data_IF_245665698111
#
_entry.id   IF_245665698111
#
_cell.length_a   1.000
_cell.length_b   1.000
_cell.length_c   1.000
_cell.angle_alpha   90.00
_cell.angle_beta   90.00
_cell.angle_gamma   90.00
#
_symmetry.space_group_name_H-M   'P 1'
#
loop_
_entity.id
_entity.type
_entity.pdbx_description
1 polymer ?
#
# COMPACT_ATOMS: atom_id res chain seq x y z
N UNK A 1 20.16 -26.78 11.23
CA UNK A 1 19.02 -27.77 10.76
C UNK A 1 17.71 -26.28 11.18
N UNK A 2 17.70 -25.19 11.97
CA UNK A 2 16.86 -24.63 11.96
C UNK A 2 16.98 -23.68 11.28
N UNK A 3 18.31 -22.74 10.86
CA UNK A 3 18.34 -22.26 9.17
C UNK A 3 17.70 -22.84 7.74
N UNK A 4 17.85 -24.20 7.87
CA UNK A 4 17.31 -24.14 6.17
C UNK A 4 16.05 -24.58 6.48
N UNK A 5 14.95 -24.81 8.06
CA UNK A 5 13.53 -24.41 7.43
C UNK A 5 13.39 -23.30 7.63
N UNK A 6 13.59 -22.24 7.93
CA UNK A 6 13.46 -21.06 8.09
C UNK A 6 13.46 -20.68 6.77
N UNK A 7 14.78 -20.78 5.80
CA UNK A 7 14.89 -20.52 4.60
C UNK A 7 13.72 -20.84 3.01
N UNK A 8 13.48 -21.77 3.95
CA UNK A 8 12.65 -22.95 3.54
C UNK A 8 11.11 -22.39 3.35
N UNK A 9 10.66 -21.81 4.63
CA UNK A 9 9.50 -21.29 5.12
C UNK A 9 9.09 -20.11 4.55
N UNK A 10 10.44 -18.57 4.28
CA UNK A 10 10.37 -17.60 3.24
C UNK A 10 10.31 -17.70 2.20
N UNK A 11 10.84 -18.87 1.34
CA UNK A 11 10.58 -18.96 0.02
C UNK A 11 8.62 -19.52 0.03
N UNK A 12 8.43 -20.31 0.53
CA UNK A 12 6.66 -20.73 0.62
C UNK A 12 6.26 -19.73 0.83
N UNK A 13 6.24 -19.01 1.71
CA UNK A 13 5.58 -17.96 2.16
C UNK A 13 5.38 -16.82 1.27
N UNK A 14 6.26 -16.11 0.76
CA UNK A 14 6.40 -15.61 -0.24
C UNK A 14 5.65 -16.08 -2.06
N UNK A 15 6.03 -17.34 -2.32
CA UNK A 15 5.23 -18.11 -3.63
C UNK A 15 3.61 -18.14 -3.12
N UNK A 16 3.16 -18.21 -1.98
CA UNK A 16 1.79 -18.45 -1.82
C UNK A 16 1.09 -17.15 -1.66
N UNK A 17 1.85 -16.07 -1.36
CA UNK A 17 1.44 -14.56 -1.33
C UNK A 17 1.63 -13.46 -2.42
N UNK A 18 2.83 -13.62 -3.17
CA UNK A 18 2.65 -12.93 -4.63
C UNK A 18 1.26 -13.22 -5.27
N UNK A 19 0.71 -13.70 -5.64
CA UNK A 19 0.05 -13.84 -6.73
C UNK A 19 -1.53 -12.97 -5.99
N UNK A 20 -0.84 -12.45 -5.00
CA UNK A 20 -2.26 -11.54 -3.99
C UNK A 20 -1.99 -10.77 -4.02
N UNK A 21 -1.07 -9.86 -3.95
CA UNK A 21 -0.03 -8.30 -4.08
C UNK A 21 -0.47 -7.89 -5.45
N UNK A 22 -1.00 -6.44 -5.40
CA UNK A 22 -1.78 -5.92 -6.90
C UNK A 22 0.12 -4.89 -6.78
N UNK A 23 -0.25 -4.04 -8.05
CA UNK A 23 0.16 -3.19 -8.42
C UNK A 23 -0.96 -1.89 -8.39
N UNK A 24 -1.17 -0.59 -7.82
CA UNK A 24 -1.94 0.81 -7.82
C UNK A 24 -1.40 1.53 -8.32
N UNK A 25 -1.97 1.71 -9.87
CA UNK A 25 -1.71 2.46 -10.66
C UNK A 25 -2.31 3.96 -10.49
N UNK A 26 -1.62 5.25 -10.49
CA UNK A 26 -1.94 6.90 -10.48
C UNK A 26 -1.94 7.12 -11.44
N UNK A 27 -2.70 7.42 -12.07
CA UNK A 27 -2.97 8.49 -13.53
C UNK A 27 -3.02 9.75 -12.87
N UNK A 28 -2.87 10.78 -13.88
CA UNK A 28 -3.88 12.15 -14.00
C UNK A 28 -3.60 12.32 -15.54
N UNK A 29 -4.53 13.31 -15.37
CA UNK A 29 -5.08 13.76 -17.24
C UNK A 29 -4.17 14.95 -17.35
N UNK A 30 -3.20 14.80 -18.62
CA UNK A 30 -2.01 15.82 -18.93
C UNK A 30 -2.62 17.55 -18.53
N UNK A 31 -3.74 18.11 -18.77
CA UNK A 31 -4.20 19.35 -18.08
C UNK A 31 -4.28 19.29 -16.24
N UNK A 32 -4.51 18.76 -15.88
CA UNK A 32 -4.69 18.63 -14.48
C UNK A 32 -3.60 19.20 -13.98
N UNK A 33 -2.16 17.94 -14.78
CA UNK A 33 -0.81 18.26 -14.16
C UNK A 33 -0.15 19.49 -14.68
N UNK A 34 -0.74 19.97 -16.17
CA UNK A 34 -0.51 21.51 -16.47
C UNK A 34 -0.87 22.62 -15.35
N UNK A 35 -1.83 22.35 -15.00
CA UNK A 35 -2.52 23.40 -13.51
C UNK A 35 -1.22 23.31 -12.26
N UNK A 36 -1.62 21.69 -11.84
CA UNK A 36 -0.41 21.99 -10.44
C UNK A 36 0.86 22.00 -10.91
N UNK A 37 1.36 22.37 -11.78
CA UNK A 37 2.85 22.39 -12.24
C UNK A 37 3.61 23.71 -12.30
N UNK A 38 2.18 24.25 -12.86
CA UNK A 38 2.18 25.72 -13.38
C UNK A 38 2.53 25.58 -15.39
N UNK A 39 1.59 26.25 -16.19
CA UNK A 39 1.90 26.37 -17.67
C UNK A 39 3.41 26.57 -17.99
N UNK A 40 3.99 27.14 -17.40
CA UNK A 40 5.61 27.24 -18.14
C UNK A 40 6.29 25.87 -17.60
N UNK A 41 6.08 24.89 -16.64
CA UNK A 41 7.07 23.65 -16.60
C UNK A 41 6.60 22.46 -17.86
N UNK A 42 5.79 22.64 -18.08
CA UNK A 42 4.84 21.53 -19.27
C UNK A 42 5.00 21.84 -20.72
N UNK A 43 4.98 23.47 -20.77
CA UNK A 43 5.13 24.02 -22.19
C UNK A 43 6.37 24.04 -23.18
N UNK A 44 7.77 22.88 -22.47
CA UNK A 44 8.52 22.46 -22.98
C UNK A 44 8.19 21.32 -24.14
N UNK A 45 8.11 21.59 -25.10
CA UNK A 45 7.62 19.90 -26.15
C UNK A 45 8.70 19.07 -25.78
N UNK A 46 9.56 19.27 -25.04
CA UNK A 46 10.62 18.75 -23.93
C UNK A 46 10.03 17.26 -23.46
N UNK A 47 9.39 17.97 -22.81
CA UNK A 47 8.84 17.09 -21.38
C UNK A 47 7.27 16.37 -22.23
N UNK A 48 6.60 16.65 -22.71
CA UNK A 48 5.57 16.00 -23.64
C UNK A 48 5.91 14.75 -24.54
N UNK A 49 7.09 15.34 -25.50
CA UNK A 49 8.19 14.12 -25.78
C UNK A 49 8.56 13.18 -25.15
N UNK A 50 9.03 13.32 -24.21
CA UNK A 50 9.66 12.32 -23.00
C UNK A 50 8.62 11.58 -22.08
N UNK A 51 7.41 11.71 -21.77
CA UNK A 51 6.66 11.02 -21.53
C UNK A 51 5.53 10.14 -22.23
N UNK A 52 5.64 10.57 -23.95
CA UNK A 52 5.42 9.85 -24.72
C UNK A 52 6.65 9.06 -24.99
N UNK A 53 7.57 8.89 -25.46
CA UNK A 53 9.03 8.24 -25.42
C UNK A 53 9.00 7.09 -24.52
N UNK A 54 8.83 7.46 -23.28
CA UNK A 54 8.67 6.60 -22.29
C UNK A 54 7.58 6.12 -21.89
N UNK A 55 6.67 6.04 -22.68
CA UNK A 55 5.13 5.20 -22.88
C UNK A 55 4.17 5.91 -21.06
N UNK A 56 4.66 7.02 -20.61
CA UNK A 56 4.10 7.42 -19.72
C UNK A 56 2.33 8.25 -19.58
N UNK A 57 2.33 8.26 -21.15
CA UNK A 57 1.16 9.04 -21.93
C UNK A 57 0.41 8.13 -22.39
N UNK A 58 -0.63 7.75 -22.38
CA UNK A 58 -1.70 7.02 -23.66
C UNK A 58 -2.50 8.09 -24.12
N UNK A 59 -3.13 7.45 -25.42
CA UNK A 59 -4.12 8.46 -26.48
C UNK A 59 -4.63 8.69 -25.57
N UNK A 60 -5.59 9.11 -24.29
CA UNK A 60 -6.18 9.73 -24.11
C UNK A 60 -6.27 11.06 -23.20
N UNK A 61 -4.45 11.07 -23.25
CA UNK A 61 -3.83 12.53 -22.35
C UNK A 61 -3.36 12.00 -21.05
N UNK A 62 -3.77 10.54 -20.53
CA UNK A 62 -3.33 10.19 -18.97
C UNK A 62 -2.04 9.47 -19.03
N UNK A 63 -1.49 10.56 -18.18
CA UNK A 63 -0.46 10.18 -17.60
C UNK A 63 -0.28 9.56 -16.69
N UNK A 64 0.41 8.43 -16.19
CA UNK A 64 1.29 7.45 -15.56
C UNK A 64 2.08 8.48 -14.22
N UNK A 65 1.40 8.88 -13.48
CA UNK A 65 2.55 9.89 -12.25
C UNK A 65 3.19 8.69 -11.01
N UNK A 66 2.28 7.37 -10.56
CA UNK A 66 3.40 7.00 -9.71
C UNK A 66 2.59 5.22 -9.70
N UNK A 67 3.66 4.55 -9.13
CA UNK A 67 2.99 3.43 -8.82
C UNK A 67 2.91 2.67 -7.26
N UNK A 68 2.47 2.18 -6.68
CA UNK A 68 2.41 1.96 -5.78
C UNK A 68 1.91 0.51 -5.54
N UNK A 69 1.37 0.01 -4.07
CA UNK A 69 1.00 -1.68 -4.24
C UNK A 69 -0.21 -1.34 -3.18
N UNK A 70 -1.27 -2.69 -2.82
CA UNK A 70 -2.16 -3.42 -2.44
C UNK A 70 -1.95 -4.53 -2.27
N UNK A 71 -3.21 -5.35 -1.89
CA UNK A 71 -2.96 -6.68 -1.62
C UNK A 71 -4.54 -7.10 -1.54
N UNK A 72 -4.93 -8.03 -2.34
CA UNK A 72 -6.37 -8.86 -2.54
C UNK A 72 -6.36 -9.39 -0.96
N UNK A 73 -7.42 -9.08 -0.68
CA UNK A 73 -7.86 -9.83 1.19
C UNK A 73 -9.37 -10.90 0.70
N UNK A 74 -9.70 -10.84 -0.10
CA UNK A 74 -10.68 -11.49 -0.70
C UNK A 74 -11.20 -12.15 -1.87
N UNK A 75 -11.56 -13.11 -2.22
CA UNK A 75 -12.29 -13.83 -3.62
C UNK A 75 -12.96 -12.95 -4.42
N UNK A 76 -13.37 -11.93 -3.97
CA UNK A 76 -14.26 -11.25 -4.72
C UNK A 76 -13.76 -9.98 -4.96
N UNK A 77 -12.59 -9.65 -5.11
CA UNK A 77 -11.95 -8.53 -5.36
C UNK A 77 -11.56 -7.68 -4.43
N UNK A 78 -11.99 -7.51 -2.93
CA UNK A 78 -11.25 -6.21 -2.03
C UNK A 78 -9.90 -6.28 -2.32
N UNK A 79 -9.22 -5.39 -1.77
CA UNK A 79 -8.32 -4.63 -2.00
C UNK A 79 -7.51 -3.69 -0.64
N UNK A 80 -7.06 -4.42 -0.01
CA UNK A 80 -6.30 -3.10 0.93
C UNK A 80 -5.01 -3.01 0.58
N UNK A 81 -4.86 -1.18 1.14
CA UNK A 81 -3.68 -0.31 0.68
C UNK A 81 -3.76 1.20 1.78
N UNK A 82 -2.79 1.71 1.54
CA UNK A 82 -2.75 2.56 2.33
C UNK A 82 -3.72 3.71 1.64
N UNK A 83 -3.88 4.87 2.46
CA UNK A 83 -5.05 5.68 2.22
C UNK A 83 -4.40 7.16 1.51
N UNK A 84 -3.03 7.30 1.38
CA UNK A 84 -2.13 8.12 1.28
C UNK A 84 -1.79 7.61 -0.46
N UNK A 85 -2.00 6.71 -0.92
CA UNK A 85 -1.71 5.80 -2.31
C UNK A 85 -2.77 6.56 -3.03
N UNK A 86 -4.32 6.32 -2.67
CA UNK A 86 -5.49 6.56 -3.37
C UNK A 86 -5.75 8.57 -2.73
N UNK A 87 -5.21 8.97 -2.04
CA UNK A 87 -5.43 10.30 -1.37
C UNK A 87 -6.08 11.47 -2.39
N UNK A 88 -5.36 11.28 -3.94
CA UNK A 88 -6.11 12.58 -4.89
C UNK A 88 -7.79 12.02 -5.27
N UNK A 89 -8.34 13.04 -5.14
CA UNK A 89 -9.84 12.97 -6.07
C UNK A 89 -10.16 12.56 -7.07
N UNK A 90 -9.01 13.78 -7.90
CA UNK A 90 -9.04 13.94 -9.27
C UNK A 90 -7.92 13.14 -9.87
N UNK A 91 -7.66 11.97 -9.50
CA UNK A 91 -6.83 11.12 -9.96
C UNK A 91 -7.31 9.76 -10.33
N UNK A 92 -7.04 9.42 -11.73
CA UNK A 92 -7.57 7.59 -11.43
C UNK A 92 -6.73 6.70 -11.52
N UNK A 93 -7.16 5.86 -10.52
CA UNK A 93 -6.63 4.30 -10.12
C UNK A 93 -6.95 3.41 -10.46
N UNK A 94 -5.92 2.35 -10.80
CA UNK A 94 -5.71 1.53 -11.73
C UNK A 94 -5.57 0.22 -11.03
N UNK A 95 -5.86 -0.62 -10.82
CA UNK A 95 -5.43 -2.17 -10.49
C UNK A 95 -4.42 -2.77 -11.09
N UNK A 96 -3.65 -2.93 -11.20
CA UNK A 96 -2.66 -4.19 -11.98
C UNK A 96 -2.46 -5.19 -11.20
N UNK A 97 -2.79 -6.45 -11.58
CA UNK A 97 -3.37 -7.87 -11.63
C UNK A 97 -2.54 -8.69 -12.32
N UNK A 98 -1.72 -9.41 -12.77
CA UNK A 98 -0.92 -10.47 -12.87
C UNK A 98 -0.89 -10.00 -14.81
N UNK A 99 -0.94 -8.55 -15.03
CA UNK A 99 -0.36 -7.75 -16.04
C UNK A 99 -1.62 -7.22 -16.76
N UNK A 100 -2.87 -7.64 -15.91
CA UNK A 100 -4.14 -7.24 -16.40
C UNK A 100 -4.41 -6.09 -15.08
N UNK A 101 -4.98 -5.26 -16.34
CA UNK A 101 -5.47 -3.33 -15.45
C UNK A 101 -6.70 -3.97 -15.39
N UNK A 102 -7.63 -3.63 -13.75
CA UNK A 102 -8.95 -3.25 -13.64
C UNK A 102 -9.04 -2.25 -13.26
N UNK A 103 -10.48 -1.35 -13.46
CA UNK A 103 -11.05 -0.02 -13.11
C UNK A 103 -11.24 -0.67 -11.33
N UNK A 104 -10.96 0.39 -10.36
CA UNK A 104 -10.88 -0.04 -9.21
C UNK A 104 -12.43 1.19 -8.52
N UNK A 105 -12.83 0.98 -7.85
CA UNK A 105 -14.05 1.92 -6.94
C UNK A 105 -12.75 1.75 -5.30
N UNK A 106 -13.06 2.93 -4.87
CA UNK A 106 -12.29 3.08 -3.69
C UNK A 106 -13.66 3.59 -2.84
N UNK A 107 -14.10 2.34 -2.11
CA UNK A 107 -14.90 2.09 -1.02
C UNK A 107 -14.58 2.70 0.40
N UNK A 108 -13.41 2.63 0.73
CA UNK A 108 -13.45 3.80 2.02
C UNK A 108 -11.29 4.41 2.09
N UNK A 109 -11.65 5.66 2.77
CA UNK A 109 -10.14 6.12 2.76
C UNK A 109 -10.29 6.60 3.99
N UNK A 110 -9.46 5.96 5.10
CA UNK A 110 -9.88 6.44 6.47
C UNK A 110 -8.04 7.30 6.49
N UNK A 111 -8.61 8.68 7.27
CA UNK A 111 -7.51 9.65 7.25
C UNK A 111 -6.87 9.43 8.56
N UNK A 112 -7.18 8.66 9.55
CA UNK A 112 -6.55 8.54 11.28
C UNK A 112 -5.45 7.47 11.03
N UNK A 113 -6.00 5.78 9.99
CA UNK A 113 -4.93 4.78 10.25
C UNK A 113 -3.96 5.09 9.07
N UNK A 114 -4.13 5.98 7.93
CA UNK A 114 -3.94 5.70 6.61
C UNK A 114 -4.28 4.42 5.62
N UNK A 115 -5.60 4.09 6.01
CA UNK A 115 -5.95 2.26 5.66
C UNK A 115 -6.90 3.06 4.47
N UNK A 116 -7.13 2.36 2.94
CA UNK A 116 -7.57 2.27 2.23
C UNK A 116 -8.46 1.29 1.77
N UNK A 117 -9.91 1.13 1.39
CA UNK A 117 -10.60 -0.21 0.91
C UNK A 117 -10.67 -0.30 -1.03
N UNK A 118 -10.24 -0.97 -1.73
CA UNK A 118 -10.39 -0.62 -2.80
C UNK A 118 -11.04 -1.78 -3.44
N UNK A 119 -11.71 -2.07 -4.74
CA UNK A 119 -12.38 -3.08 -5.14
C UNK A 119 -12.75 -2.88 -6.47
N UNK A 120 -12.02 -4.30 -6.83
CA UNK A 120 -12.15 -4.52 -8.33
C UNK A 120 -13.49 -5.82 -9.21
N UNK A 121 -13.68 -5.36 -10.00
CA UNK A 121 -14.94 -6.35 -10.44
C UNK A 121 -14.29 -7.65 -10.53
N UNK A 122 -14.86 -8.95 -10.35
CA UNK A 122 -14.29 -10.31 -10.63
C UNK A 122 -14.54 -11.13 -9.54
N UNK A 123 -14.16 -12.58 -9.72
CA UNK A 123 -14.48 -13.66 -9.00
C UNK A 123 -13.11 -14.31 -8.92
N UNK A 124 -13.03 -15.40 -8.06
CA UNK A 124 -12.30 -16.46 -7.23
C UNK A 124 -10.18 -15.87 -7.53
N UNK A 125 -10.48 -14.45 -7.55
CA UNK A 125 -9.18 -13.75 -7.37
C UNK A 125 -8.33 -14.67 -5.39
N UNK A 126 -7.01 -14.66 -5.81
CA UNK A 126 -6.29 -15.57 -5.11
C UNK A 126 -6.45 -14.19 -3.91
N UNK A 127 -6.35 -14.53 -2.45
CA UNK A 127 -6.49 -13.18 -1.30
C UNK A 127 -5.58 -14.18 -0.57
N UNK A 128 -4.78 -12.80 0.10
CA UNK A 128 -3.85 -13.18 1.55
C UNK A 128 -4.88 -13.27 2.89
N UNK A 129 -4.51 -14.21 3.45
CA UNK A 129 -5.14 -14.23 4.90
C UNK A 129 -4.81 -13.46 6.19
N UNK A 130 -5.40 -12.62 6.52
CA UNK A 130 -5.26 -11.58 7.55
C UNK A 130 -4.97 -12.68 8.84
N UNK A 131 -3.55 -12.27 9.50
CA UNK A 131 -3.23 -12.46 10.72
C UNK A 131 -4.05 -12.03 11.81
N UNK A 132 -2.87 -12.13 12.88
CA UNK A 132 -3.51 -11.22 14.07
C UNK A 132 -2.14 -10.42 14.20
N UNK A 133 -2.07 -9.09 14.11
CA UNK A 133 -1.24 -8.68 14.89
C UNK A 133 -1.15 -7.74 16.33
N UNK A 134 -2.04 -8.43 17.32
CA UNK A 134 -1.53 -8.20 18.70
C UNK A 134 -0.85 -9.38 19.54
N UNK A 135 -0.45 -10.41 18.40
CA UNK A 135 0.48 -11.78 18.16
C UNK A 135 1.43 -11.72 18.34
N UNK A 136 1.65 -10.57 17.46
CA UNK A 136 3.66 -10.57 17.35
C UNK A 136 4.54 -9.83 18.57
N UNK A 137 5.54 -10.67 18.01
CA UNK A 137 7.11 -10.43 19.13
C UNK A 137 7.75 -9.72 18.43
N UNK A 138 9.04 -9.79 19.34
CA UNK A 138 10.38 -8.85 18.67
C UNK A 138 11.02 -10.10 18.42
N UNK A 139 11.71 -9.78 17.12
CA UNK A 139 12.59 -10.76 16.54
C UNK A 139 11.92 -11.40 15.49
N UNK A 140 10.80 -11.75 15.53
CA UNK A 140 9.81 -12.37 14.47
C UNK A 140 10.18 -11.82 13.58
N UNK A 141 10.36 -13.56 12.41
CA UNK A 141 11.15 -13.27 11.07
C UNK A 141 9.72 -12.67 10.10
N UNK A 142 9.65 -11.42 9.49
CA UNK A 142 8.92 -10.80 8.75
C UNK A 142 9.37 -10.83 7.10
N UNK A 143 8.19 -10.29 6.04
CA UNK A 143 8.68 -10.64 4.78
C UNK A 143 8.02 -8.92 4.52
N UNK A 144 8.25 -8.07 3.59
CA UNK A 144 7.65 -7.09 3.05
C UNK A 144 7.50 -7.53 1.56
N UNK A 145 6.51 -7.23 1.25
CA UNK A 145 6.30 -7.68 -0.37
C UNK A 145 5.43 -6.25 -1.27
N UNK A 146 6.22 -5.75 -2.02
CA UNK A 146 5.48 -4.94 -3.32
C UNK A 146 5.34 -5.42 -4.44
N UNK A 147 4.47 -4.29 -5.42
CA UNK A 147 4.44 -4.63 -6.68
C UNK A 147 4.36 -2.97 -7.49
N UNK A 148 5.43 -2.48 -7.08
CA UNK A 148 5.86 -1.20 -7.98
C UNK A 148 5.75 -1.01 -9.59
N UNK A 149 4.62 -0.62 -9.48
CA UNK A 149 4.69 -0.19 -11.21
C UNK A 149 5.72 0.43 -12.16
N UNK A 150 6.47 -0.58 -12.64
CA UNK A 150 8.22 -0.45 -13.41
C UNK A 150 8.97 -1.29 -13.38
N UNK A 151 10.30 -0.24 -12.78
CA UNK A 151 11.10 -1.21 -12.74
C UNK A 151 11.60 -2.38 -11.64
N UNK A 152 10.57 -2.38 -10.53
CA UNK A 152 10.47 -3.77 -9.58
C UNK A 152 9.62 -3.46 -9.06
N UNK A 153 8.69 -4.27 -10.13
CA UNK A 153 7.43 -5.18 -9.73
C UNK A 153 7.77 -6.53 -8.97
N UNK A 154 7.30 -6.71 -8.34
CA UNK A 154 7.26 -8.53 -7.10
C UNK A 154 8.60 -7.75 -5.93
N UNK A 155 9.28 -6.81 -5.32
CA UNK A 155 10.19 -6.43 -4.86
C UNK A 155 9.71 -7.51 -3.43
N UNK A 156 10.47 -7.75 -3.22
CA UNK A 156 10.73 -8.59 -1.87
C UNK A 156 11.66 -8.45 -1.00
N UNK A 157 11.69 -8.09 0.22
CA UNK A 157 12.50 -7.66 1.32
C UNK A 157 12.10 -8.06 2.48
N UNK A 158 13.25 -9.20 3.61
CA UNK A 158 13.14 -9.74 4.55
C UNK A 158 13.56 -9.33 5.96
N UNK A 159 13.15 -8.91 6.97
CA UNK A 159 13.22 -8.33 8.61
C UNK A 159 12.91 -9.55 9.48
N UNK A 160 13.12 -8.25 10.21
CA UNK A 160 12.19 -8.72 12.00
C UNK A 160 11.29 -7.34 12.38
N UNK A 161 10.24 -8.38 13.48
CA UNK A 161 9.98 -6.78 13.97
C UNK A 161 11.23 -6.52 15.01
N UNK A 162 11.11 -5.25 14.63
CA UNK A 162 11.94 -4.41 15.53
C UNK A 162 11.76 -3.69 16.55
N UNK A 163 10.28 -3.60 16.43
CA UNK A 163 9.25 -2.62 17.75
C UNK A 163 7.96 -2.78 17.33
N UNK A 164 7.35 -2.36 18.69
CA UNK A 164 5.47 -2.25 18.65
C UNK A 164 5.48 -1.69 18.57
N UNK A 165 3.69 -1.53 19.00
CA UNK A 165 3.49 0.15 19.42
C UNK A 165 3.94 1.36 19.20
N UNK A 166 4.74 1.50 17.92
CA UNK A 166 5.25 3.06 17.64
C UNK A 166 4.57 3.88 17.62
N UNK A 167 5.27 5.34 17.78
CA UNK A 167 4.74 6.16 17.37
C UNK A 167 5.21 7.15 16.48
N UNK A 168 4.52 7.58 15.29
CA UNK A 168 5.59 8.24 14.38
C UNK A 168 4.95 9.70 14.21
N UNK A 169 5.02 10.55 13.74
CA UNK A 169 4.60 11.81 12.96
C UNK A 169 5.32 12.61 11.84
N UNK A 170 4.91 12.44 11.05
CA UNK A 170 5.53 12.69 9.71
C UNK A 170 5.59 14.47 9.83
N UNK A 171 6.58 15.50 9.66
CA UNK A 171 6.57 16.47 9.68
C UNK A 171 6.08 17.43 10.04
N UNK A 172 6.70 17.30 12.17
CA UNK A 172 6.02 18.25 13.25
C UNK A 172 5.94 18.97 13.07
N UNK A 173 6.64 19.94 12.29
CA UNK A 173 6.52 21.37 11.50
C UNK A 173 5.44 21.88 11.13
N UNK A 174 4.72 21.17 9.94
CA UNK A 174 3.95 21.39 8.92
C UNK A 174 2.54 20.84 9.37
N UNK A 175 2.37 20.76 11.00
CA UNK A 175 1.11 19.66 11.20
C UNK A 175 0.87 18.53 10.87
N UNK A 176 2.14 17.69 10.69
CA UNK A 176 2.30 16.63 9.93
C UNK A 176 1.14 15.02 10.60
N UNK A 177 0.69 14.39 10.02
CA UNK A 177 0.14 13.30 10.49
C UNK A 177 1.01 12.34 11.41
N UNK A 178 -0.02 11.96 12.54
CA UNK A 178 0.62 11.56 13.67
C UNK A 178 0.30 9.98 13.51
N UNK A 179 0.88 8.94 13.24
CA UNK A 179 0.56 7.55 13.44
C UNK A 179 1.09 6.61 14.99
N UNK A 180 0.18 5.74 15.36
CA UNK A 180 0.14 5.21 16.52
C UNK A 180 0.09 3.80 16.80
N UNK A 181 0.41 3.01 17.39
CA UNK A 181 0.64 1.49 16.91
C UNK A 181 1.07 0.59 15.85
N UNK A 182 2.64 1.57 15.39
CA UNK A 182 2.84 0.53 14.07
C UNK A 182 3.79 -0.16 14.61
N UNK A 183 3.88 -0.91 13.80
CA UNK A 183 4.58 -2.30 13.57
C UNK A 183 6.42 -1.73 13.41
N UNK A 184 7.30 -1.29 13.91
CA UNK A 184 8.40 -1.54 13.16
C UNK A 184 9.47 -2.55 13.05
N UNK A 185 10.17 -2.28 11.75
CA UNK A 185 10.57 -3.34 11.06
C UNK A 185 11.79 -2.97 10.40
N UNK A 186 12.99 -3.86 10.40
CA UNK A 186 14.58 -3.81 9.91
C UNK A 186 14.09 -4.21 8.08
N UNK A 187 12.88 -4.66 7.94
CA UNK A 187 12.82 -5.66 6.45
C UNK A 187 12.96 -3.46 5.24
N UNK A 188 13.37 -3.97 4.59
CA UNK A 188 13.40 -2.78 3.46
C UNK A 188 12.45 -2.25 3.01
N UNK A 189 11.68 -1.07 3.17
CA UNK A 189 10.38 -0.40 2.74
C UNK A 189 11.26 0.60 2.09
N UNK A 190 10.70 1.37 0.51
CA UNK A 190 10.77 1.58 -0.06
C UNK A 190 9.60 2.33 -1.04
N UNK A 191 10.07 3.15 -1.64
CA UNK A 191 8.76 3.92 -2.68
C UNK A 191 7.87 2.71 -3.38
N UNK A 192 7.17 2.36 -3.59
CA UNK A 192 6.31 1.68 -4.20
C UNK A 192 6.01 0.24 -3.67
N UNK A 193 6.27 -0.04 -2.22
CA UNK A 193 5.89 -0.87 -1.28
C UNK A 193 5.09 -0.42 -0.66
N UNK A 194 4.73 0.75 -0.31
CA UNK A 194 3.73 1.63 0.13
C UNK A 194 2.04 1.05 0.13
N UNK A 195 1.39 0.00 0.80
CA UNK A 195 -0.02 -0.09 0.63
C UNK A 195 0.50 -1.95 0.23
N UNK A 196 1.50 -2.27 0.22
CA UNK A 196 1.35 -3.72 0.13
C UNK A 196 2.19 -4.59 1.49
N UNK A 197 1.46 -5.85 1.55
CA UNK A 197 1.75 -6.46 2.72
C UNK A 197 2.94 -6.42 3.47
N UNK A 198 3.41 -6.62 4.95
CA UNK A 198 4.05 -7.10 5.48
C UNK A 198 3.11 -8.82 5.94
N UNK A 199 3.82 -9.64 5.86
CA UNK A 199 3.64 -10.86 5.87
C UNK A 199 4.61 -11.78 6.97
N UNK A 200 4.17 -12.82 7.50
CA UNK A 200 4.48 -13.69 8.72
C UNK A 200 5.43 -14.95 7.68
N UNK A 201 5.49 -15.64 8.20
CA UNK A 201 6.57 -16.94 7.30
C UNK A 201 5.10 -17.98 7.33
N UNK A 202 4.02 -17.85 7.32
CA UNK A 202 2.92 -18.57 6.85
C UNK A 202 2.05 -17.90 5.96
N UNK A 203 2.46 -16.78 5.43
CA UNK A 203 2.22 -16.24 4.63
C UNK A 203 0.89 -15.42 5.06
N UNK A 204 0.60 -14.81 5.94
CA UNK A 204 -0.62 -14.54 6.47
C UNK A 204 -0.23 -12.63 6.66
N UNK A 205 -1.15 -12.12 6.22
CA UNK A 205 -0.82 -10.14 6.37
C UNK A 205 -0.75 -10.29 7.90
N UNK A 206 0.30 -9.18 8.35
CA UNK A 206 -0.06 -9.00 9.98
C UNK A 206 0.10 -7.52 9.52
N UNK A 207 0.46 -6.90 8.65
CA UNK A 207 0.54 -5.58 8.92
C UNK A 207 0.21 -4.70 7.15
N UNK A 208 0.23 -3.19 6.97
CA UNK A 208 0.09 -2.89 5.47
C UNK A 208 1.58 -1.93 5.91
N UNK A 209 2.38 -2.33 4.91
CA UNK A 209 3.45 -1.24 4.52
C UNK A 209 3.41 -0.04 4.28
N UNK A 210 3.78 1.43 5.22
CA UNK A 210 3.67 2.35 5.03
C UNK A 210 4.36 3.16 4.90
N UNK A 211 5.23 3.92 5.95
CA UNK A 211 6.24 4.48 6.21
C UNK A 211 8.16 4.15 6.06
N UNK A 212 8.89 5.00 6.08
CA UNK A 212 10.12 5.64 6.17
C UNK A 212 10.24 6.45 7.11
N UNK A 213 11.47 6.57 7.73
CA UNK A 213 12.13 7.46 8.43
C UNK A 213 13.21 7.96 7.74
N UNK A 214 13.26 9.15 7.04
CA UNK A 214 14.20 9.64 6.03
C UNK A 214 14.95 9.86 6.52
N UNK A 215 16.44 9.71 5.87
CA UNK A 215 17.59 9.79 6.54
C UNK A 215 18.30 8.95 7.65
N UNK A 216 17.07 7.20 7.81
CA UNK A 216 17.50 6.76 9.03
C UNK A 216 17.80 5.45 8.61
N UNK A 217 18.49 4.84 7.94
CA UNK A 217 18.54 3.13 8.20
C UNK A 217 17.51 2.29 8.47
N UNK A 218 17.28 0.99 7.92
CA UNK A 218 16.70 0.21 8.83
C UNK A 218 15.74 0.19 9.57
N UNK A 219 15.15 1.11 9.60
CA UNK A 219 13.90 1.85 10.18
C UNK A 219 12.73 1.98 9.30
N UNK A 220 11.84 1.29 9.15
CA UNK A 220 10.92 1.10 8.67
C UNK A 220 9.41 0.46 9.22
N UNK A 221 8.38 1.40 8.99
CA UNK A 221 6.92 1.05 9.54
C UNK A 221 5.88 0.25 8.88
N UNK A 222 4.80 -0.46 9.43
CA UNK A 222 3.36 -1.15 8.73
C UNK A 222 2.50 -0.90 9.71
N UNK A 223 1.58 -0.82 9.18
CA UNK A 223 0.40 -0.82 10.19
C UNK A 223 -0.26 -1.92 10.75
N UNK A 224 -0.52 -2.10 11.79
CA UNK A 224 -0.98 -3.31 12.11
C UNK A 224 -2.10 -4.16 11.41
N UNK A 225 -2.51 -5.41 11.13
CA UNK A 225 -3.46 -5.83 10.32
C UNK A 225 -5.00 -5.98 10.85
N UNK A 226 -4.63 -5.75 12.25
CA UNK A 226 -6.29 -5.46 12.90
C UNK A 226 -6.93 -4.20 13.05
N UNK A 227 -5.92 -3.38 12.79
CA UNK A 227 -6.83 -1.60 11.75
C UNK A 227 -7.33 -2.31 11.09
N UNK A 228 -6.66 -2.64 10.13
CA UNK A 228 -7.44 -2.78 8.56
C UNK A 228 -8.56 -4.00 8.73
N UNK A 229 -8.71 -5.12 9.42
CA UNK A 229 -9.78 -5.89 9.46
C UNK A 229 -11.22 -5.23 10.37
N UNK A 230 -10.96 -4.35 10.79
CA UNK A 230 -12.10 -3.40 11.48
C UNK A 230 -12.53 -2.65 10.31
N UNK A 231 -11.85 -2.18 9.97
CA UNK A 231 -12.16 -1.08 8.50
C UNK A 231 -12.72 -1.99 7.84
N UNK A 232 -12.33 -3.33 7.45
CA UNK A 232 -12.65 -3.82 6.10
C UNK A 232 -14.06 -4.75 6.57
N UNK A 233 -14.52 -4.81 7.78
CA UNK A 233 -15.75 -5.25 8.14
C UNK A 233 -16.59 -3.89 8.32
N UNK A 234 -15.95 -2.83 8.41
CA UNK A 234 -17.04 -2.07 8.62
C UNK A 234 -17.59 -1.49 7.45
N UNK A 235 -16.58 -1.88 6.13
CA UNK A 235 -16.95 -1.69 4.39
C UNK A 235 -17.85 -2.27 3.90
N UNK A 236 -17.87 -4.00 4.54
CA UNK A 236 -18.45 -4.68 4.23
C UNK A 236 -19.83 -4.74 4.80
N UNK A 237 -19.92 -4.51 5.94
CA UNK A 237 -20.87 -4.45 6.73
C UNK A 237 -22.50 -3.42 6.06
N UNK A 238 -21.35 -2.14 6.27
CA UNK A 238 -22.26 -1.06 6.14
C UNK A 238 -21.94 -0.12 5.14
N UNK A 239 -20.90 -0.33 4.29
CA UNK A 239 -20.67 0.63 3.27
C UNK A 239 -19.96 1.94 3.51
N UNK A 240 -19.45 1.58 4.61
CA UNK A 240 -18.59 3.10 5.06
C UNK A 240 -18.21 2.64 6.66
N UNK A 241 -16.72 3.71 6.45
CA UNK A 241 -16.02 3.46 8.09
C UNK A 241 -17.46 3.69 9.43
N UNK A 242 -17.34 3.16 10.25
CA UNK A 242 -18.13 3.18 11.42
C UNK A 242 -16.99 3.61 12.94
N UNK A 243 -17.23 4.75 12.97
CA UNK A 243 -16.58 5.18 14.62
C UNK A 243 -17.07 5.68 15.59
N UNK A 244 -16.78 4.87 16.69
CA UNK A 244 -18.09 5.30 18.24
C UNK A 244 -17.48 7.07 18.17
N UNK A 245 -18.47 7.54 18.64
CA UNK A 245 -18.32 8.86 19.16
C UNK A 245 -19.16 8.87 21.00
N UNK A 246 -18.27 9.93 21.41
CA UNK A 246 -18.43 9.99 22.79
C UNK A 246 -19.57 11.04 22.69
N UNK A 247 -20.35 11.70 21.29
CA UNK A 247 -21.18 12.53 21.92
C UNK A 247 -21.05 14.07 22.30
N UNK A 248 -19.97 14.54 22.91
CA UNK A 248 -18.92 15.16 23.43
C UNK A 248 -18.73 16.52 22.43
N UNK A 249 -18.97 17.77 22.59
CA UNK A 249 -18.53 18.73 21.82
C UNK A 249 -18.11 19.69 22.97
N UNK A 250 -16.73 20.19 23.19
CA UNK A 250 -16.22 21.19 23.36
C UNK A 250 -15.39 21.57 22.96
#
# INVERSE_FOLDING_TARGET
>A
MICANEYTMTIKAVKKSLPAVVGVLISKHLSQLEEELGKNFIKEISFYNYLEKAGLIDEKGMVKVSGCSGFLVARDGYILTNRHVVEDEESTYTVIWQDQAFSCQILARDKITDIAVLKIEGENFPYLPLGDSNKLVLGQTVVAIGNALGEFQNSVSRGIISGLSRRLNTNPEDGGQEFFGLIQTDAAINPGNSGGPLIDLYGKAIGINTAVVLGVENISFAIPINQAKKILFDVRQYGRICRPSLGIRY
#
